data_IF_201886478894
#
_entry.id   IF_201886478894
#
_cell.length_a   1.000
_cell.length_b   1.000
_cell.length_c   1.000
_cell.angle_alpha   90.00
_cell.angle_beta   90.00
_cell.angle_gamma   90.00
#
_symmetry.space_group_name_H-M   'P 1'
#
loop_
_entity.id
_entity.type
_entity.pdbx_description
1 polymer ?
#
# COMPACT_ATOMS: atom_id res chain seq x y z
N UNK A 1 7.90 -41.92 -14.64
CA UNK A 1 7.37 -41.33 -13.67
C UNK A 1 7.66 -40.01 -12.61
N UNK A 2 8.27 -38.95 -13.25
CA UNK A 2 8.76 -37.60 -13.04
C UNK A 2 8.18 -36.28 -13.56
N UNK A 3 6.87 -35.97 -12.86
CA UNK A 3 6.68 -34.48 -13.07
C UNK A 3 5.14 -34.10 -12.49
N UNK A 4 4.81 -34.26 -10.69
CA UNK A 4 4.05 -33.76 -10.59
C UNK A 4 4.16 -32.44 -9.58
N UNK A 5 4.80 -31.78 -8.96
CA UNK A 5 5.59 -31.40 -7.83
C UNK A 5 5.77 -29.85 -8.41
N UNK A 6 5.31 -29.04 -9.33
CA UNK A 6 4.99 -28.14 -9.43
C UNK A 6 4.16 -26.77 -10.33
N UNK A 7 3.24 -27.55 -9.69
CA UNK A 7 1.80 -26.34 -10.24
C UNK A 7 1.01 -25.89 -9.12
N UNK A 8 1.27 -26.60 -7.80
CA UNK A 8 0.40 -25.59 -6.63
C UNK A 8 0.84 -24.74 -6.19
N UNK A 9 2.37 -24.03 -5.97
CA UNK A 9 3.49 -23.15 -5.36
C UNK A 9 2.62 -21.77 -5.98
N UNK A 10 2.63 -22.07 -7.62
CA UNK A 10 2.36 -21.16 -8.40
C UNK A 10 1.28 -20.23 -8.43
N UNK A 11 -0.07 -20.94 -8.30
CA UNK A 11 -1.54 -20.63 -7.80
C UNK A 11 -1.97 -20.44 -6.90
N UNK A 12 -0.95 -20.87 -5.43
CA UNK A 12 -1.15 -20.08 -4.16
C UNK A 12 -0.49 -18.47 -4.15
N UNK A 13 0.70 -18.57 -5.12
CA UNK A 13 1.20 -17.19 -4.73
C UNK A 13 0.17 -15.81 -5.35
N UNK A 14 0.20 -16.33 -6.40
CA UNK A 14 -0.83 -15.19 -7.69
C UNK A 14 -2.10 -14.94 -6.76
N UNK A 15 -2.72 -16.06 -6.40
CA UNK A 15 -3.69 -16.31 -5.44
C UNK A 15 -3.32 -15.20 -4.17
N UNK A 16 -2.55 -14.99 -3.35
CA UNK A 16 -2.25 -14.18 -2.43
C UNK A 16 -1.88 -12.82 -2.91
N UNK A 17 -1.41 -13.07 -4.01
CA UNK A 17 -1.31 -11.25 -4.74
C UNK A 17 -2.25 -10.81 -4.58
N UNK A 18 -2.77 -11.15 -5.42
CA UNK A 18 -4.36 -11.24 -5.52
C UNK A 18 -5.61 -10.78 -4.01
N UNK A 19 -5.34 -11.62 -3.38
CA UNK A 19 -5.89 -11.35 -1.97
C UNK A 19 -5.52 -9.90 -1.33
N UNK A 20 -4.15 -10.11 -1.67
CA UNK A 20 -3.02 -8.42 -1.12
C UNK A 20 -3.67 -7.28 -1.64
N UNK A 21 -3.82 -7.60 -3.35
CA UNK A 21 -4.13 -6.30 -3.72
C UNK A 21 -5.52 -6.00 -3.42
N UNK A 22 -6.92 -6.86 -3.25
CA UNK A 22 -8.46 -6.86 -2.90
C UNK A 22 -8.41 -6.05 -1.06
N UNK A 23 -6.89 -6.29 -0.54
CA UNK A 23 -6.73 -5.88 1.21
C UNK A 23 -6.33 -4.43 0.61
N UNK A 24 -5.74 -4.30 -0.11
CA UNK A 24 -5.19 -2.86 -0.35
C UNK A 24 -5.94 -1.77 -0.53
N UNK A 25 -7.47 -2.30 -1.72
CA UNK A 25 -8.53 -1.82 -1.68
C UNK A 25 -9.41 -1.16 -0.72
N UNK A 26 -9.35 -2.29 -0.56
CA UNK A 26 -10.33 -2.14 1.09
C UNK A 26 -9.64 -1.22 2.03
N UNK A 27 -8.44 -1.00 2.26
CA UNK A 27 -7.61 -0.24 3.09
C UNK A 27 -7.58 0.88 2.62
N UNK A 28 -7.55 1.33 1.20
CA UNK A 28 -8.20 2.64 0.55
C UNK A 28 -9.51 3.54 0.94
N UNK A 29 -10.39 2.28 1.16
CA UNK A 29 -11.48 2.96 0.87
C UNK A 29 -11.94 3.43 2.42
N UNK A 30 -11.41 2.42 3.60
CA UNK A 30 -11.26 2.61 4.84
C UNK A 30 -11.14 3.94 5.30
N UNK A 31 -9.45 4.30 4.72
CA UNK A 31 -8.66 5.13 5.25
C UNK A 31 -9.26 6.50 4.29
N UNK A 32 -10.03 6.53 2.93
CA UNK A 32 -10.82 7.80 2.97
C UNK A 32 -12.18 7.56 3.53
N UNK A 33 -13.09 7.17 3.76
CA UNK A 33 -13.78 7.37 4.74
C UNK A 33 -13.26 8.05 6.55
N UNK A 34 -12.22 7.52 6.86
CA UNK A 34 -11.27 7.81 7.77
C UNK A 34 -11.19 9.71 7.47
N UNK A 35 -10.60 10.09 6.41
CA UNK A 35 -10.59 11.04 6.11
C UNK A 35 -11.26 12.43 6.12
N UNK A 36 -12.69 11.58 5.07
CA UNK A 36 -13.31 12.38 4.52
C UNK A 36 -14.60 12.60 5.72
N UNK A 37 -14.78 11.72 7.11
CA UNK A 37 -15.82 11.65 7.60
C UNK A 37 -15.08 11.20 9.17
N UNK A 38 -14.00 10.79 9.46
CA UNK A 38 -13.72 10.30 10.48
C UNK A 38 -14.15 8.94 10.76
N UNK A 39 -14.36 8.83 11.73
CA UNK A 39 -14.54 7.38 13.18
C UNK A 39 -13.63 6.72 13.21
N UNK A 40 -13.57 6.07 14.39
CA UNK A 40 -12.55 4.82 15.15
C UNK A 40 -12.17 3.88 14.38
N UNK A 41 -11.21 2.97 13.98
CA UNK A 41 -10.82 2.51 13.02
C UNK A 41 -11.27 0.91 13.34
N UNK A 42 -11.94 0.53 13.93
CA UNK A 42 -12.61 -0.73 14.90
C UNK A 42 -13.97 -0.28 14.12
N UNK A 43 -14.81 0.56 14.21
CA UNK A 43 -16.07 0.84 13.83
C UNK A 43 -15.86 0.93 11.68
N UNK A 44 -14.79 1.14 11.16
CA UNK A 44 -14.86 1.40 10.04
C UNK A 44 -14.43 -0.17 9.68
N UNK A 45 -13.57 -0.55 10.09
CA UNK A 45 -12.92 -2.17 9.54
C UNK A 45 -14.05 -2.75 9.81
N UNK A 46 -15.31 -3.06 10.42
CA UNK A 46 -16.18 -3.76 11.03
C UNK A 46 -17.17 -3.09 10.06
N UNK A 47 -17.65 -2.24 9.20
CA UNK A 47 -18.25 -1.80 8.34
C UNK A 47 -17.69 -2.17 6.82
N UNK A 48 -16.45 -2.17 6.67
CA UNK A 48 -16.29 -3.01 4.98
C UNK A 48 -16.18 -4.15 5.43
N UNK A 49 -16.06 -4.93 6.32
CA UNK A 49 -16.12 -6.80 6.52
C UNK A 49 -17.80 -7.23 6.23
N UNK A 50 -18.21 -6.43 6.26
CA UNK A 50 -19.80 -6.55 5.66
C UNK A 50 -20.13 -7.06 4.19
N UNK A 51 -19.22 -6.52 3.48
CA UNK A 51 -19.05 -6.32 1.78
C UNK A 51 -18.46 -7.79 1.48
N UNK A 52 -20.02 -8.20 0.65
CA UNK A 52 -19.74 -9.37 -0.23
C UNK A 52 -18.33 -9.77 -0.75
N UNK A 53 -17.14 -8.80 -1.18
CA UNK A 53 -16.04 -8.59 -1.81
C UNK A 53 -15.01 -9.12 -1.03
N UNK A 54 -14.69 -8.99 0.75
CA UNK A 54 -14.32 -9.22 1.64
C UNK A 54 -13.93 -10.12 1.72
N UNK A 55 -15.35 -11.66 1.51
CA UNK A 55 -14.62 -13.24 1.45
C UNK A 55 -13.41 -13.12 0.91
N UNK A 56 -13.13 -12.31 0.07
CA UNK A 56 -11.26 -12.65 -0.74
C UNK A 56 -10.38 -11.68 -0.36
N UNK A 57 -10.29 -10.83 0.45
CA UNK A 57 -9.51 -10.40 1.40
C UNK A 57 -8.11 -11.13 1.74
N UNK A 58 -7.05 -11.00 2.20
CA UNK A 58 -5.76 -11.26 2.95
C UNK A 58 -6.13 -10.22 4.19
N UNK A 59 -7.17 -10.94 5.12
CA UNK A 59 -7.53 -10.53 6.49
C UNK A 59 -6.88 -10.10 7.12
N UNK A 60 -5.42 -10.67 7.37
CA UNK A 60 -4.59 -10.34 8.32
C UNK A 60 -3.99 -9.23 8.02
N UNK A 61 -3.64 -8.98 6.63
CA UNK A 61 -3.11 -7.72 5.90
C UNK A 61 -3.96 -6.67 6.26
N UNK A 62 -4.91 -6.89 5.42
CA UNK A 62 -6.13 -5.43 6.15
C UNK A 62 -6.20 -5.21 7.14
N UNK A 63 -6.39 -5.71 8.33
CA UNK A 63 -6.20 -5.56 9.47
C UNK A 63 -5.35 -4.51 10.20
N UNK A 64 -3.77 -5.56 10.02
CA UNK A 64 -2.28 -4.68 10.31
C UNK A 64 -2.24 -3.30 9.51
N UNK A 65 -2.56 -3.26 8.26
CA UNK A 65 -2.86 -2.11 7.50
C UNK A 65 -3.53 -0.76 7.75
N UNK A 66 -4.58 -1.28 7.92
CA UNK A 66 -5.61 -0.36 8.56
C UNK A 66 -5.71 0.40 9.85
N UNK A 67 -5.61 -0.30 10.67
CA UNK A 67 -5.59 -0.06 12.33
C UNK A 67 -4.21 0.52 12.18
N UNK A 68 -3.11 -0.22 12.06
CA UNK A 68 -1.52 0.53 11.89
C UNK A 68 -1.47 2.02 11.33
N UNK A 69 -2.06 1.98 10.52
CA UNK A 69 -2.29 3.48 9.70
C UNK A 69 -2.99 4.51 10.37
N UNK A 70 -3.95 4.27 10.69
CA UNK A 70 -4.78 4.82 11.47
C UNK A 70 -4.38 5.91 13.21
N UNK A 71 -3.52 4.39 13.66
CA UNK A 71 -2.65 4.60 15.00
C UNK A 71 -1.90 5.32 14.69
N UNK A 72 -1.18 5.26 13.55
CA UNK A 72 0.51 6.14 13.58
C UNK A 72 -0.17 7.29 12.33
N UNK A 73 -0.85 7.55 12.03
CA UNK A 73 -1.28 8.44 11.36
C UNK A 73 -0.45 9.63 11.63
N UNK A 74 -0.50 10.46 12.90
CA UNK A 74 0.84 11.33 12.59
C UNK A 74 2.18 11.38 12.54
N UNK A 75 2.75 9.83 12.49
CA UNK A 75 4.04 10.08 12.34
C UNK A 75 4.18 9.51 10.97
N UNK A 76 3.54 9.13 10.57
CA UNK A 76 2.95 8.72 9.10
C UNK A 76 3.33 10.13 8.13
N UNK A 77 2.49 11.37 8.36
CA UNK A 77 2.33 12.51 8.00
C UNK A 77 3.57 13.04 7.65
N UNK A 78 4.35 13.38 9.25
CA UNK A 78 5.32 13.57 9.45
C UNK A 78 6.80 13.37 8.58
N UNK A 79 6.32 11.41 8.05
CA UNK A 79 7.65 10.98 7.68
C UNK A 79 7.20 11.07 5.95
N UNK A 80 6.32 12.01 5.77
CA UNK A 80 5.63 11.57 4.20
C UNK A 80 5.82 13.23 3.53
N UNK A 81 5.67 14.34 4.95
CA UNK A 81 5.33 15.81 4.70
C UNK A 81 6.87 16.06 3.78
N UNK A 82 8.51 15.36 3.96
CA UNK A 82 9.58 16.37 3.68
C UNK A 82 9.53 15.92 2.24
N UNK A 83 9.08 14.82 1.56
CA UNK A 83 9.12 14.23 0.48
C UNK A 83 7.79 15.00 -0.85
N UNK A 84 6.98 16.18 0.12
CA UNK A 84 6.12 16.29 -0.76
C UNK A 84 6.39 17.76 -1.24
N UNK A 85 5.46 18.08 -1.85
CA UNK A 85 6.13 19.51 -2.88
C UNK A 85 4.96 20.54 -2.41
N UNK A 86 3.83 20.22 -1.68
CA UNK A 86 2.89 20.88 -0.89
C UNK A 86 2.37 20.37 0.46
N UNK A 87 1.68 21.07 1.26
CA UNK A 87 1.24 20.28 2.83
C UNK A 87 0.26 19.47 2.68
N UNK A 88 0.75 18.39 3.41
CA UNK A 88 -0.40 16.91 3.75
C UNK A 88 -1.68 17.39 3.07
N UNK A 89 -1.92 18.60 4.09
CA UNK A 89 -3.75 18.57 3.64
C UNK A 89 -4.18 19.07 2.44
N UNK A 90 -3.61 19.42 1.57
CA UNK A 90 -3.44 19.91 0.19
C UNK A 90 -3.54 18.89 -1.06
N UNK A 91 -3.23 17.39 0.00
CA UNK A 91 -3.36 16.32 -0.82
C UNK A 91 -4.82 16.08 -1.08
N UNK A 92 -5.25 15.47 -1.98
CA UNK A 92 -6.42 14.66 -2.44
C UNK A 92 -6.96 13.69 -1.65
N UNK A 93 -8.38 13.30 -1.29
CA UNK A 93 -8.41 11.91 -0.19
C UNK A 93 -7.83 10.65 -0.48
N UNK A 94 -8.09 10.33 -1.65
CA UNK A 94 -7.15 8.94 -2.06
C UNK A 94 -5.34 9.38 -2.45
N UNK A 95 -5.19 10.21 -2.61
CA UNK A 95 -3.60 10.65 -2.32
C UNK A 95 -3.22 10.40 -1.26
N UNK A 96 -3.51 11.42 -0.17
CA UNK A 96 -3.64 11.15 0.87
C UNK A 96 -3.52 9.45 1.79
N UNK A 97 -4.48 8.59 1.45
CA UNK A 97 -4.76 7.40 1.52
C UNK A 97 -3.90 6.34 1.34
N UNK A 98 -3.29 6.75 0.03
CA UNK A 98 -2.55 5.84 -0.60
C UNK A 98 -0.85 6.01 0.04
N UNK A 99 -0.57 7.31 -0.02
CA UNK A 99 1.08 7.84 0.64
C UNK A 99 0.68 7.00 1.89
N UNK A 100 -0.18 7.36 2.65
CA UNK A 100 -0.43 6.65 4.29
C UNK A 100 -0.11 5.11 4.17
N UNK A 101 -0.88 4.77 3.52
CA UNK A 101 -1.08 3.19 3.77
C UNK A 101 0.37 2.61 2.77
N UNK A 102 1.42 3.29 2.12
CA UNK A 102 2.35 2.75 1.08
C UNK A 102 3.45 2.66 2.35
N UNK A 103 3.16 3.90 2.74
CA UNK A 103 4.26 4.40 3.86
C UNK A 103 4.41 2.98 4.92
N UNK A 104 3.31 3.12 5.23
CA UNK A 104 3.36 2.17 6.70
C UNK A 104 3.94 0.78 6.06
N UNK A 105 3.46 0.25 5.00
CA UNK A 105 4.20 -0.96 4.51
C UNK A 105 5.72 -0.54 3.98
N UNK A 106 5.99 0.54 3.69
CA UNK A 106 7.58 0.82 3.37
C UNK A 106 8.39 0.81 4.90
N UNK A 107 7.03 0.94 5.91
CA UNK A 107 8.05 0.76 6.75
C UNK A 107 7.93 -0.20 8.30
N UNK A 108 7.22 -1.22 8.05
CA UNK A 108 6.29 -2.28 8.65
C UNK A 108 6.31 -3.70 8.43
N UNK A 109 6.54 -3.69 6.90
CA UNK A 109 6.30 -4.86 6.31
C UNK A 109 7.69 -5.35 5.34
N UNK A 110 9.05 -5.13 6.07
CA UNK A 110 10.28 -5.92 5.17
C UNK A 110 10.47 -6.72 4.26
N UNK A 111 8.98 -8.01 4.63
CA UNK A 111 9.04 -9.32 3.55
C UNK A 111 8.52 -8.87 2.36
N UNK A 112 7.67 -7.72 2.17
CA UNK A 112 7.16 -7.04 0.77
C UNK A 112 8.30 -6.36 0.36
N UNK A 113 8.84 -6.34 -1.34
CA UNK A 113 9.64 -5.96 -2.10
C UNK A 113 9.20 -3.94 -2.40
N UNK A 114 10.33 -3.54 -2.14
CA UNK A 114 9.57 -2.03 -1.84
C UNK A 114 9.21 -1.78 -3.36
N UNK A 115 9.31 -2.39 -4.49
CA UNK A 115 8.62 -1.94 -5.52
C UNK A 115 7.49 -2.51 -5.80
N UNK A 116 7.06 -3.80 -4.99
CA UNK A 116 6.02 -4.09 -5.38
C UNK A 116 4.58 -3.43 -4.65
N UNK A 117 5.03 -2.48 -3.44
CA UNK A 117 4.22 -1.70 -2.62
C UNK A 117 4.00 -0.20 -3.97
N UNK A 118 5.62 0.17 -4.48
CA UNK A 118 5.09 1.34 -5.11
C UNK A 118 4.53 0.83 -6.40
N UNK A 119 4.58 -0.36 -6.99
CA UNK A 119 3.69 -0.71 -7.82
C UNK A 119 2.09 -0.88 -7.88
N UNK A 120 1.51 -1.38 -6.58
CA UNK A 120 0.26 -1.59 -6.17
C UNK A 120 -0.64 -0.05 -5.82
N UNK A 121 0.86 0.85 -4.93
CA UNK A 121 0.27 1.88 -4.95
C UNK A 121 0.03 2.70 -6.36
N UNK A 122 0.82 3.11 -7.61
CA UNK A 122 0.31 3.50 -8.66
C UNK A 122 -0.89 2.72 -9.29
N UNK A 123 -1.27 1.66 -8.73
CA UNK A 123 -1.75 0.69 -9.76
C UNK A 123 -3.63 1.57 -9.02
N UNK A 124 -3.51 1.24 -7.85
CA UNK A 124 -4.33 1.85 -6.98
C UNK A 124 -5.18 3.54 -7.22
N UNK A 125 -3.94 4.64 -7.29
CA UNK A 125 -3.96 5.76 -7.63
C UNK A 125 -4.45 5.91 -9.57
N UNK A 126 -4.11 5.19 -9.85
CA UNK A 126 -4.76 4.86 -11.71
C UNK A 126 -6.29 4.47 -11.51
N UNK A 127 -6.46 3.57 -10.39
CA UNK A 127 -8.07 2.83 -10.43
C UNK A 127 -8.99 4.10 -9.63
N UNK A 128 -8.67 4.67 -8.37
CA UNK A 128 -9.17 5.60 -7.65
C UNK A 128 -8.80 7.32 -7.78
N UNK A 129 -7.56 7.84 -8.63
CA UNK A 129 -6.72 8.73 -8.41
C UNK A 129 -7.40 9.44 -9.38
N UNK A 130 -7.29 10.85 -9.35
CA UNK A 130 -7.25 11.84 -11.05
C UNK A 130 -6.33 11.47 -11.91
N UNK A 131 -6.71 11.58 -13.07
CA UNK A 131 -5.62 11.75 -14.39
C UNK A 131 -4.07 11.56 -14.33
N UNK A 132 -3.55 12.38 -13.50
CA UNK A 132 -2.04 12.83 -13.10
C UNK A 132 -1.75 12.01 -12.00
N UNK A 133 -2.79 11.67 -10.66
CA UNK A 133 -2.53 11.18 -9.33
C UNK A 133 -1.27 10.11 -9.15
N UNK A 134 -1.04 9.20 -10.53
CA UNK A 134 -0.24 8.54 -10.27
C UNK A 134 1.22 8.55 -10.46
N UNK A 135 1.16 9.72 -11.18
CA UNK A 135 2.66 10.33 -11.37
C UNK A 135 3.20 10.93 -9.86
N UNK A 136 2.27 11.38 -9.59
CA UNK A 136 2.57 12.30 -8.01
C UNK A 136 3.20 11.15 -6.85
N UNK A 137 1.81 9.98 -7.09
CA UNK A 137 2.34 8.93 -5.87
C UNK A 137 3.57 7.97 -5.86
N UNK A 138 3.62 8.27 -7.21
CA UNK A 138 5.65 7.43 -7.72
C UNK A 138 6.37 8.14 -7.25
N UNK A 139 6.30 9.50 -7.88
CA UNK A 139 7.31 10.29 -7.58
C UNK A 139 7.70 10.47 -6.06
N UNK A 140 6.76 10.60 -5.13
CA UNK A 140 6.83 10.48 -3.71
C UNK A 140 7.49 9.78 -3.23
N UNK A 141 6.84 8.19 -3.27
CA UNK A 141 7.20 7.15 -2.66
C UNK A 141 8.92 6.39 -3.12
N UNK A 142 8.90 7.05 -4.93
CA UNK A 142 10.06 6.70 -4.72
C UNK A 142 11.76 7.24 -3.75
N UNK A 143 10.57 8.58 -3.16
CA UNK A 143 11.70 9.65 -2.26
C UNK A 143 11.84 8.32 -0.74
N UNK A 144 10.62 8.19 -0.40
CA UNK A 144 9.98 7.39 0.61
C UNK A 144 10.45 5.82 0.69
N UNK A 145 10.77 5.55 -0.27
CA UNK A 145 11.74 4.31 -0.57
C UNK A 145 13.04 4.25 -0.04
N UNK A 146 13.89 5.64 -0.44
CA UNK A 146 15.14 5.55 -0.51
C UNK A 146 14.93 5.95 1.14
N UNK A 147 14.62 6.57 1.66
CA UNK A 147 14.60 6.84 3.55
C UNK A 147 14.37 5.71 4.11
N UNK A 148 13.40 4.61 3.62
CA UNK A 148 12.97 3.71 4.51
C UNK A 148 13.67 2.35 4.00
N UNK A 149 13.89 2.05 2.56
CA UNK A 149 14.49 0.79 2.19
C UNK A 149 15.42 1.08 1.31
N UNK A 150 16.38 2.06 2.34
CA UNK A 150 17.90 1.99 1.52
C UNK A 150 18.32 0.98 1.13
N UNK A 151 18.82 -0.08 2.02
CA UNK A 151 19.19 -1.36 1.11
C UNK A 151 18.84 -2.14 -0.03
N UNK A 152 17.45 -2.05 0.49
CA UNK A 152 17.13 -2.63 -1.25
C UNK A 152 17.12 -2.15 -1.97
N UNK A 153 17.13 -0.67 -2.20
CA UNK A 153 17.05 0.28 -3.15
C UNK A 153 18.95 0.53 -3.98
N UNK A 154 19.36 -0.02 -2.97
CA UNK A 154 20.92 0.28 -3.39
C UNK A 154 21.07 -1.48 -4.21
N UNK A 155 21.26 -2.39 -3.42
CA UNK A 155 21.03 -3.58 -4.23
C UNK A 155 20.68 -3.92 -5.68
N UNK A 156 19.09 -3.10 -5.78
CA UNK A 156 18.23 -3.02 -7.17
C UNK A 156 18.75 -1.96 -8.30
N UNK A 157 20.10 -1.25 -7.46
CA UNK A 157 20.52 -0.23 -8.62
C UNK A 157 21.90 -0.87 -9.33
N UNK A 158 22.90 -1.88 -8.35
CA UNK A 158 23.93 -2.63 -8.82
C UNK A 158 23.43 -3.73 -9.60
N UNK A 159 22.09 -4.37 -9.30
CA UNK A 159 21.92 -5.35 -10.53
C UNK A 159 21.41 -4.76 -11.88
N UNK A 160 20.53 -3.58 -12.14
CA UNK A 160 20.21 -2.60 -12.84
C UNK A 160 21.63 -2.65 -14.14
N UNK A 161 22.74 -2.52 -13.48
CA UNK A 161 23.98 -1.84 -14.05
C UNK A 161 24.95 -3.18 -14.67
N UNK A 162 24.57 -4.15 -14.34
CA UNK A 162 25.07 -5.32 -14.57
C UNK A 162 24.33 -6.21 -15.68
N UNK A 163 23.79 -5.80 -16.95
CA UNK A 163 22.72 -6.84 -17.75
C UNK A 163 23.61 -7.57 -18.39
#
# INVERSE_FOLDING_TARGET
MLSEIDQTAGNKTEKYKSRRRIAREFVLQGLYQWRVAGGGADFIEQQLRESEEFKHVDTKHFTQVLQGVIVHATELEEAIQPCLDRPVKDLSPVEFAILLLSTYELMHFPEIPYRAIINEAIELARTFGGSEGHKYVNGVLDKLAVRFREVEVREQKTVRKHP
#
